data_IF_517758224780
#
_entry.id   IF_517758224780
#
_cell.length_a   1.000
_cell.length_b   1.000
_cell.length_c   1.000
_cell.angle_alpha   90.00
_cell.angle_beta   90.00
_cell.angle_gamma   90.00
#
_symmetry.space_group_name_H-M   'P 1'
#
loop_
_entity.id
_entity.type
_entity.pdbx_description
1 polymer ?
#
# COMPACT_ATOMS: atom_id res chain seq x y z
N UNK A 1 -22.63 -42.68 55.10
CA UNK A 1 -22.78 -43.37 53.64
C UNK A 1 -22.52 -42.38 52.79
N UNK A 2 -20.83 -42.62 52.20
CA UNK A 2 -20.21 -43.13 51.47
C UNK A 2 -18.20 -43.09 51.33
N UNK A 3 -17.51 -43.41 52.11
CA UNK A 3 -16.78 -44.10 51.83
C UNK A 3 -15.41 -43.31 50.72
N UNK A 4 -14.41 -42.91 51.37
CA UNK A 4 -13.41 -43.96 51.34
C UNK A 4 -12.48 -44.11 49.61
N UNK A 5 -11.82 -43.39 49.07
CA UNK A 5 -10.28 -42.89 49.60
C UNK A 5 -10.17 -44.67 48.65
N UNK A 6 -8.99 -44.60 47.70
CA UNK A 6 -7.46 -44.44 48.11
C UNK A 6 -6.77 -44.67 46.42
N UNK A 7 -5.30 -43.72 45.95
CA UNK A 7 -4.74 -44.37 45.28
C UNK A 7 -4.14 -45.71 45.45
N UNK A 8 -3.53 -46.54 44.73
CA UNK A 8 -2.71 -46.85 44.47
C UNK A 8 -2.07 -47.40 43.06
N UNK A 9 -0.71 -47.33 42.98
CA UNK A 9 0.06 -47.65 41.74
C UNK A 9 0.79 -49.09 42.01
N UNK A 10 0.57 -49.86 40.69
CA UNK A 10 1.15 -50.81 40.50
C UNK A 10 1.80 -51.17 39.69
N UNK A 11 2.86 -51.64 39.62
CA UNK A 11 4.05 -51.90 38.11
C UNK A 11 4.10 -53.05 37.26
N UNK A 12 4.56 -53.15 35.87
CA UNK A 12 4.91 -53.35 34.84
C UNK A 12 4.53 -54.86 34.52
N UNK A 13 4.64 -55.01 33.44
CA UNK A 13 5.36 -56.23 32.54
C UNK A 13 4.93 -55.66 31.03
N UNK A 14 6.33 -56.39 30.39
CA UNK A 14 6.64 -56.17 28.85
C UNK A 14 5.88 -56.68 27.87
N UNK A 15 5.81 -56.27 26.89
CA UNK A 15 5.33 -56.86 25.46
C UNK A 15 5.79 -56.53 24.48
N UNK A 16 7.20 -56.44 23.74
CA UNK A 16 7.69 -56.54 22.76
C UNK A 16 7.23 -57.59 21.19
N UNK A 17 6.66 -56.86 20.63
CA UNK A 17 6.91 -57.42 19.23
C UNK A 17 5.88 -57.09 18.22
N UNK A 18 6.17 -56.67 16.98
CA UNK A 18 5.35 -56.56 15.82
C UNK A 18 5.05 -55.14 14.90
N UNK A 19 6.20 -54.41 14.30
CA UNK A 19 5.57 -54.49 12.54
C UNK A 19 5.18 -52.98 12.30
N UNK A 20 5.94 -52.09 11.73
CA UNK A 20 5.51 -51.17 10.84
C UNK A 20 4.06 -50.79 9.82
N UNK A 21 3.81 -49.97 10.29
CA UNK A 21 3.02 -49.19 8.88
C UNK A 21 3.16 -47.80 9.32
N UNK A 22 3.96 -46.93 8.44
CA UNK A 22 3.83 -45.93 8.51
C UNK A 22 3.22 -45.08 7.93
N UNK A 23 1.77 -44.54 9.17
CA UNK A 23 1.04 -42.79 9.06
C UNK A 23 1.64 -41.80 8.83
N UNK A 24 1.94 -41.48 7.49
CA UNK A 24 2.56 -39.83 7.64
C UNK A 24 1.29 -38.69 7.99
N UNK A 25 2.33 -38.42 9.27
CA UNK A 25 1.71 -37.19 9.77
C UNK A 25 1.89 -35.93 8.82
N UNK A 26 1.07 -35.60 8.23
CA UNK A 26 0.91 -34.29 7.44
C UNK A 26 1.47 -33.06 8.09
N UNK A 27 2.89 -32.91 8.39
CA UNK A 27 3.68 -31.70 8.93
C UNK A 27 3.96 -30.82 7.95
N UNK A 28 3.38 -30.19 7.70
CA UNK A 28 3.53 -29.04 6.75
C UNK A 28 3.06 -28.61 5.20
N UNK A 29 2.29 -28.17 4.65
CA UNK A 29 2.14 -27.47 3.71
C UNK A 29 3.25 -25.98 3.78
N UNK A 30 4.44 -26.53 3.94
CA UNK A 30 5.61 -25.15 3.68
C UNK A 30 5.31 -25.48 2.14
N UNK A 31 4.92 -24.70 1.49
CA UNK A 31 4.85 -24.34 -0.13
C UNK A 31 6.61 -24.21 -0.28
N UNK A 32 6.98 -24.94 -0.48
CA UNK A 32 8.27 -24.49 -0.54
C UNK A 32 8.53 -23.55 -1.89
N UNK A 33 8.51 -22.86 -1.35
CA UNK A 33 8.36 -21.37 -2.45
C UNK A 33 9.99 -21.77 -2.97
N UNK A 34 10.29 -21.74 -3.86
CA UNK A 34 11.67 -21.36 -4.42
C UNK A 34 12.07 -19.80 -4.27
N UNK A 35 13.05 -19.39 -3.73
CA UNK A 35 13.12 -17.97 -3.25
C UNK A 35 12.83 -17.18 -4.29
N UNK A 36 11.81 -16.09 -4.36
CA UNK A 36 10.90 -16.01 -5.24
C UNK A 36 11.45 -14.35 -5.25
N UNK A 37 12.21 -13.56 -6.67
CA UNK A 37 12.50 -12.33 -6.95
C UNK A 37 11.81 -10.90 -6.45
N UNK A 38 10.58 -11.62 -5.69
CA UNK A 38 9.47 -11.02 -5.50
C UNK A 38 9.47 -10.43 -3.84
N UNK A 39 9.20 -9.23 -3.52
CA UNK A 39 9.03 -8.91 -2.63
C UNK A 39 7.30 -9.04 -2.27
N UNK A 40 6.73 -9.06 -1.61
CA UNK A 40 5.08 -9.38 -1.71
C UNK A 40 4.72 -8.95 0.15
N UNK A 41 4.60 -7.85 -0.17
CA UNK A 41 3.35 -7.20 0.86
C UNK A 41 2.63 -5.85 0.34
N UNK A 42 1.90 -5.57 2.28
CA UNK A 42 0.94 -4.78 1.63
C UNK A 42 1.43 -3.52 1.62
N UNK A 43 2.69 -3.17 2.39
CA UNK A 43 3.26 -1.60 2.69
C UNK A 43 4.87 -2.31 2.57
N UNK A 44 5.39 -1.14 2.11
CA UNK A 44 6.45 -0.58 2.08
C UNK A 44 7.02 0.84 2.70
N UNK A 45 7.84 1.16 3.26
CA UNK A 45 7.84 2.59 4.25
C UNK A 45 9.52 3.17 3.79
N UNK A 46 10.05 3.75 3.66
CA UNK A 46 11.26 4.08 3.87
C UNK A 46 11.80 4.87 4.81
N UNK A 47 12.67 4.72 5.35
CA UNK A 47 13.33 5.63 6.57
C UNK A 47 14.20 6.39 6.58
N UNK A 48 14.59 7.71 6.91
CA UNK A 48 16.30 7.89 7.18
C UNK A 48 16.70 7.38 8.40
N UNK A 49 17.79 7.91 8.66
CA UNK A 49 18.46 7.72 9.60
C UNK A 49 18.16 8.21 11.13
N UNK A 50 17.10 8.93 11.11
CA UNK A 50 16.33 9.28 12.07
C UNK A 50 15.25 8.68 12.75
N UNK A 51 14.79 7.22 11.71
CA UNK A 51 13.66 6.84 11.67
C UNK A 51 12.46 7.58 11.17
N UNK A 52 12.58 8.56 10.35
CA UNK A 52 11.39 9.42 10.23
C UNK A 52 11.01 8.65 8.61
N UNK A 53 9.58 8.55 8.36
CA UNK A 53 9.15 8.29 6.80
C UNK A 53 9.27 9.01 6.05
N UNK A 54 9.73 8.85 5.02
CA UNK A 54 10.32 9.63 3.73
C UNK A 54 9.54 9.20 3.07
N UNK A 55 9.16 8.00 2.21
CA UNK A 55 8.37 7.17 1.57
C UNK A 55 7.50 6.33 1.81
N UNK A 56 5.99 6.10 1.21
CA UNK A 56 5.71 5.16 1.27
C UNK A 56 5.07 4.36 0.41
N UNK A 57 4.84 2.90 -0.18
CA UNK A 57 4.70 2.34 -1.32
C UNK A 57 3.62 1.20 -0.20
N UNK A 58 2.06 1.98 -0.58
CA UNK A 58 0.92 1.00 -0.20
C UNK A 58 0.13 0.65 -0.70
N UNK A 59 -1.30 0.01 -0.44
CA UNK A 59 -2.56 0.18 -0.93
C UNK A 59 -3.63 0.87 -0.03
N UNK A 60 -4.12 2.08 -0.69
CA UNK A 60 -5.26 2.99 0.33
C UNK A 60 -6.29 1.72 0.71
N UNK A 61 -7.08 2.36 1.56
CA UNK A 61 -8.38 2.05 2.32
C UNK A 61 -9.28 1.21 1.53
N UNK A 62 -8.89 1.04 -0.24
CA UNK A 62 -10.18 1.06 -1.25
C UNK A 62 -9.63 0.09 -1.99
N UNK A 63 -8.15 -0.56 -1.71
CA UNK A 63 -7.04 -1.40 -2.05
C UNK A 63 -6.34 -0.65 -3.29
N UNK A 64 -6.90 0.20 -3.58
CA UNK A 64 -5.50 1.51 -4.85
C UNK A 64 -4.22 1.76 -4.45
N UNK A 65 -3.16 1.22 -5.43
CA UNK A 65 -1.73 1.55 -4.97
C UNK A 65 -1.32 2.78 -5.00
N UNK A 66 -0.68 3.17 -4.12
CA UNK A 66 -0.27 4.91 -3.77
C UNK A 66 1.85 4.50 -3.45
N UNK A 67 2.06 5.20 -4.28
CA UNK A 67 3.23 5.60 -3.98
C UNK A 67 3.24 7.12 -3.37
N UNK A 68 3.88 7.61 -2.10
CA UNK A 68 3.39 8.59 -1.28
C UNK A 68 4.92 9.24 -0.99
N UNK A 69 5.52 10.25 -1.10
CA UNK A 69 6.44 11.04 -0.57
C UNK A 69 6.21 11.49 0.55
N UNK A 70 7.21 11.80 1.77
CA UNK A 70 6.72 12.88 3.25
C UNK A 70 7.93 13.84 3.25
N UNK A 71 7.28 15.13 3.48
CA UNK A 71 8.30 16.06 3.89
C UNK A 71 8.74 15.86 5.36
N UNK A 72 9.86 16.49 5.90
CA UNK A 72 10.80 16.15 6.84
C UNK A 72 9.69 16.08 8.39
N UNK A 73 8.13 16.75 8.37
CA UNK A 73 7.24 16.73 9.51
C UNK A 73 6.10 15.43 9.02
N UNK A 74 6.78 14.43 7.92
CA UNK A 74 5.71 13.65 7.34
C UNK A 74 4.33 13.66 6.51
N UNK A 75 4.09 14.83 6.05
CA UNK A 75 2.95 14.97 5.67
C UNK A 75 3.44 14.80 4.27
N UNK A 76 2.78 14.03 3.73
CA UNK A 76 3.04 13.93 1.86
C UNK A 76 2.39 15.02 1.12
N UNK A 77 3.92 15.61 0.17
CA UNK A 77 3.78 15.95 -0.81
C UNK A 77 3.72 15.73 -1.92
N UNK A 78 3.97 14.40 -2.16
CA UNK A 78 3.95 13.91 -3.64
C UNK A 78 2.86 12.50 -3.29
N UNK A 79 2.05 12.35 -4.39
CA UNK A 79 1.35 11.09 -4.50
C UNK A 79 1.18 10.78 -6.27
N UNK A 80 1.73 9.47 -6.34
CA UNK A 80 2.04 8.70 -7.05
C UNK A 80 0.49 7.53 -6.92
N UNK A 81 -0.37 7.26 -7.49
CA UNK A 81 -1.19 6.68 -7.35
C UNK A 81 -2.44 6.39 -8.15
N UNK A 82 -3.17 5.81 -8.16
CA UNK A 82 -5.04 4.80 -9.43
C UNK A 82 -6.02 5.89 -8.70
N UNK A 83 -6.43 6.49 -9.23
CA UNK A 83 -7.78 7.28 -8.81
C UNK A 83 -9.54 6.35 -8.48
N UNK A 84 -10.38 6.96 -8.13
CA UNK A 84 -11.47 5.98 -7.97
C UNK A 84 -12.22 5.24 -9.35
N UNK A 85 -11.64 6.46 -10.67
CA UNK A 85 -11.64 5.88 -11.92
C UNK A 85 -10.65 5.06 -12.49
N UNK A 86 -9.96 4.24 -11.71
CA UNK A 86 -8.79 3.23 -12.09
C UNK A 86 -7.91 4.01 -13.00
N UNK A 87 -7.52 5.45 -12.66
CA UNK A 87 -6.70 6.54 -14.02
C UNK A 87 -6.01 6.53 -13.26
N UNK A 88 -4.12 6.55 -13.48
CA UNK A 88 -3.10 7.24 -13.23
C UNK A 88 -3.38 8.77 -12.65
N UNK A 89 -2.71 9.14 -11.56
CA UNK A 89 -2.45 10.26 -11.32
C UNK A 89 -1.65 10.64 -10.65
N UNK A 90 -0.74 11.98 -10.91
CA UNK A 90 0.76 12.71 -9.81
C UNK A 90 0.05 13.92 -9.33
N UNK A 91 0.19 13.86 -7.80
CA UNK A 91 -0.32 14.61 -7.54
C UNK A 91 0.93 15.68 -6.36
N UNK A 92 1.22 16.82 -6.80
CA UNK A 92 1.79 17.86 -5.73
C UNK A 92 1.54 18.66 -4.36
N UNK A 93 1.41 18.78 -3.38
CA UNK A 93 0.70 19.64 -2.71
C UNK A 93 1.52 20.46 -1.89
N UNK A 94 1.07 21.68 -1.64
CA UNK A 94 2.02 22.83 -0.95
C UNK A 94 1.99 21.92 0.99
N UNK A 95 2.61 23.17 1.71
CA UNK A 95 2.65 23.21 3.10
C UNK A 95 1.62 23.02 3.69
N UNK A 96 0.15 23.56 3.38
CA UNK A 96 -1.34 23.26 3.91
C UNK A 96 -1.79 22.20 3.36
N UNK A 97 -1.01 21.12 2.54
CA UNK A 97 -2.06 20.00 2.32
C UNK A 97 -3.02 19.81 1.28
N UNK A 98 -2.63 21.05 0.44
CA UNK A 98 -3.37 21.54 -1.33
C UNK A 98 -2.97 20.83 -1.81
N UNK A 99 -3.32 20.47 -2.83
CA UNK A 99 -2.91 19.90 -4.62
C UNK A 99 -2.82 21.45 -5.00
N UNK A 100 -1.30 21.46 -5.61
CA UNK A 100 -1.07 22.38 -6.48
C UNK A 100 -0.44 22.46 -7.84
N UNK A 101 -0.47 20.96 -8.12
CA UNK A 101 0.23 20.28 -9.45
C UNK A 101 -0.62 19.52 -9.08
N UNK A 102 -0.93 18.29 -10.26
CA UNK A 102 -1.90 17.35 -10.83
C UNK A 102 -1.17 17.08 -12.09
N UNK A 103 -1.16 15.73 -12.66
CA UNK A 103 -0.64 15.29 -13.55
C UNK A 103 -1.67 14.13 -13.35
N UNK A 104 -2.59 13.83 -14.44
CA UNK A 104 -3.32 12.88 -14.80
C UNK A 104 -4.34 12.36 -16.55
N UNK A 105 -4.22 11.34 -16.42
CA UNK A 105 -5.32 10.67 -17.24
C UNK A 105 -6.50 10.55 -16.99
N UNK A 106 -7.90 10.44 -18.42
CA UNK A 106 -9.20 10.00 -17.76
C UNK A 106 -9.39 8.96 -18.39
N UNK A 107 -10.43 8.14 -18.24
CA UNK A 107 -11.01 6.78 -18.95
C UNK A 107 -10.94 7.55 -20.60
N UNK A 108 -11.19 8.86 -20.86
CA UNK A 108 -11.42 9.15 -21.96
C UNK A 108 -10.10 8.92 -22.70
N UNK A 109 -9.39 8.81 -22.44
CA UNK A 109 -7.54 9.17 -22.79
C UNK A 109 -7.50 10.47 -22.96
N UNK A 110 -7.86 11.69 -21.96
CA UNK A 110 -8.00 12.70 -21.89
C UNK A 110 -6.89 12.75 -20.92
N UNK A 111 -5.47 13.76 -20.51
CA UNK A 111 -4.79 13.79 -20.36
C UNK A 111 -4.59 15.72 -19.95
N UNK A 112 -4.08 15.95 -18.25
CA UNK A 112 -3.87 17.51 -18.29
C UNK A 112 -2.83 17.08 -17.41
N UNK A 113 -1.58 17.97 -17.46
CA UNK A 113 -0.91 18.67 -16.65
C UNK A 113 -1.86 19.83 -16.09
N UNK A 114 -1.63 20.40 -14.47
CA UNK A 114 -2.44 21.25 -14.32
C UNK A 114 -2.02 21.99 -13.11
N UNK A 115 -2.10 23.49 -13.43
CA UNK A 115 -1.72 24.22 -11.85
C UNK A 115 -2.74 24.48 -11.34
N UNK A 116 -3.13 24.64 -10.01
CA UNK A 116 -4.14 25.09 -9.37
C UNK A 116 -3.75 26.01 -8.23
N UNK A 117 -4.75 27.15 -7.93
CA UNK A 117 -4.48 27.90 -6.83
C UNK A 117 -4.68 27.68 -5.42
N UNK A 118 -4.58 28.78 -4.91
CA UNK A 118 -4.64 28.27 -3.16
C UNK A 118 -6.34 27.78 -2.53
N UNK A 119 -7.27 27.98 -3.85
CA UNK A 119 -8.48 27.67 -3.52
C UNK A 119 -8.79 26.22 -4.17
N UNK A 120 -7.84 25.73 -4.83
CA UNK A 120 -7.77 24.29 -5.96
C UNK A 120 -8.46 24.83 -7.20
N UNK A 121 -8.42 26.05 -7.61
CA UNK A 121 -8.91 26.20 -8.92
C UNK A 121 -7.59 25.90 -9.85
N UNK A 122 -8.01 25.52 -11.24
CA UNK A 122 -7.25 25.13 -12.11
C UNK A 122 -6.64 26.88 -12.76
N UNK A 123 -5.47 27.43 -12.55
CA UNK A 123 -5.01 28.58 -13.27
C UNK A 123 -4.03 28.23 -14.37
N UNK A 124 -3.44 27.43 -14.98
CA UNK A 124 -3.27 26.99 -15.98
C UNK A 124 -3.49 24.97 -16.28
N UNK A 125 -3.01 25.00 -17.39
CA UNK A 125 -3.44 23.27 -17.79
C UNK A 125 -3.40 23.41 -19.02
N UNK A 126 -2.16 21.84 -19.56
CA UNK A 126 -1.56 21.85 -20.42
C UNK A 126 -2.35 20.10 -20.92
N UNK A 127 -2.66 20.22 -22.03
CA UNK A 127 -3.45 18.58 -22.50
C UNK A 127 -3.68 18.07 -23.36
N UNK A 128 -4.72 17.24 -23.44
CA UNK A 128 -4.71 16.17 -24.48
C UNK A 128 -6.46 16.02 -24.17
N UNK A 129 -7.59 16.80 -24.81
CA UNK A 129 -9.01 16.79 -24.40
C UNK A 129 -9.54 16.24 -25.98
N UNK A 130 -10.24 15.06 -26.15
CA UNK A 130 -11.11 14.37 -26.96
C UNK A 130 -10.06 14.40 -28.06
N UNK A 131 -8.99 14.18 -28.53
CA UNK A 131 -8.04 14.06 -29.44
C UNK A 131 -7.19 15.18 -29.68
N UNK A 132 -7.59 16.33 -29.21
CA UNK A 132 -7.71 17.70 -29.59
C UNK A 132 -6.25 18.08 -28.40
N UNK A 133 -5.30 18.84 -28.89
CA UNK A 133 -4.49 19.36 -27.77
C UNK A 133 -4.90 21.04 -27.39
N UNK A 134 -4.82 21.14 -25.96
CA UNK A 134 -5.52 22.34 -24.97
C UNK A 134 -4.31 22.79 -24.19
N UNK A 135 -4.42 23.86 -24.17
CA UNK A 135 -4.24 25.36 -23.27
C UNK A 135 -4.99 26.01 -22.77
N UNK A 136 -5.03 26.12 -21.67
CA UNK A 136 -5.68 27.24 -20.39
C UNK A 136 -4.31 27.93 -19.74
N UNK A 137 -4.95 29.09 -19.93
CA UNK A 137 -4.05 29.86 -18.97
C UNK A 137 -5.42 31.36 -18.34
N UNK A 138 -5.64 31.09 -17.01
CA UNK A 138 -6.59 31.75 -16.50
C UNK A 138 -5.52 33.17 -15.64
N UNK A 139 -5.56 34.23 -15.78
CA UNK A 139 -4.67 35.24 -15.48
C UNK A 139 -5.84 35.90 -14.52
N UNK A 140 -5.21 35.98 -13.46
CA UNK A 140 -5.46 37.62 -12.92
C UNK A 140 -4.01 37.72 -12.18
N UNK A 141 -3.77 38.69 -13.01
CA UNK A 141 -2.35 39.04 -12.38
C UNK A 141 -2.24 39.42 -10.91
N UNK A 142 -1.48 38.64 -9.89
CA UNK A 142 -1.03 38.97 -8.67
C UNK A 142 0.21 39.96 -8.75
N UNK A 143 0.29 40.93 -8.63
CA UNK A 143 1.19 42.01 -8.99
C UNK A 143 2.13 42.02 -7.73
N UNK A 144 3.72 42.01 -8.10
CA UNK A 144 4.74 41.98 -7.24
C UNK A 144 4.39 42.17 -5.98
#
# INVERSE_FOLDING_TARGET
>A
MKRFVRSTARHAAAGLLGGLAAGVLFFGNTTDAAPGDDVRTKRLILLNDKDEVRAVLATDKTGRPVLAFCDSKGNVRISIAITNDDCPAIGMTDAKDRSIIGLAVTEANDAAFTLMDEKGEVRAAVGIEKGAGKFLLEGKELGK
#
